data_IF_450079540116
#
_entry.id   IF_450079540116
#
_cell.length_a   1.000
_cell.length_b   1.000
_cell.length_c   1.000
_cell.angle_alpha   90.00
_cell.angle_beta   90.00
_cell.angle_gamma   90.00
#
_symmetry.space_group_name_H-M   'P 1'
#
loop_
_entity.id
_entity.type
_entity.pdbx_description
1 polymer ?
#
# COMPACT_ATOMS: atom_id res chain seq x y z
N UNK A 1 26.09 8.34 19.88
CA UNK A 1 25.73 7.32 20.03
C UNK A 1 24.45 7.00 19.54
N UNK A 2 23.86 7.70 19.02
CA UNK A 2 22.17 7.60 18.32
C UNK A 2 22.07 7.64 17.13
N UNK A 3 21.62 6.40 16.55
CA UNK A 3 20.70 6.54 15.16
C UNK A 3 20.10 5.18 15.32
N UNK A 4 19.22 4.47 16.48
CA UNK A 4 18.61 3.17 16.13
C UNK A 4 16.93 3.36 16.20
N UNK A 5 16.41 4.40 16.44
CA UNK A 5 15.01 4.62 16.65
C UNK A 5 14.18 4.74 14.94
N UNK A 6 15.24 5.45 14.03
CA UNK A 6 14.25 5.60 12.70
C UNK A 6 13.99 4.14 12.39
N UNK A 7 14.97 2.95 12.39
CA UNK A 7 14.95 1.92 11.33
C UNK A 7 14.04 1.08 11.93
N UNK A 8 13.61 0.87 13.17
CA UNK A 8 12.78 -0.11 13.87
C UNK A 8 11.04 1.10 13.23
N UNK A 9 10.84 1.99 13.50
CA UNK A 9 9.43 2.52 13.17
C UNK A 9 9.10 2.56 11.75
N UNK A 10 10.04 2.23 10.66
CA UNK A 10 10.45 2.53 9.29
C UNK A 10 9.75 0.66 9.00
N UNK A 11 10.48 -0.28 9.45
CA UNK A 11 10.32 -1.55 9.36
C UNK A 11 8.77 -1.82 10.06
N UNK A 12 8.25 -1.38 10.90
CA UNK A 12 7.46 -1.72 11.09
C UNK A 12 6.11 -1.33 10.22
N UNK A 13 6.46 0.09 10.10
CA UNK A 13 5.34 0.47 8.99
C UNK A 13 5.21 -0.39 7.43
N UNK A 14 6.74 -0.60 7.43
CA UNK A 14 6.98 -1.40 6.44
C UNK A 14 5.60 -2.22 6.42
N UNK A 15 6.21 -3.22 7.40
CA UNK A 15 5.13 -4.81 7.54
C UNK A 15 3.53 -4.42 7.78
N UNK A 16 3.29 -3.04 8.76
CA UNK A 16 2.22 -3.02 8.33
C UNK A 16 1.09 -2.41 7.08
N UNK A 17 2.36 -1.83 6.52
CA UNK A 17 1.62 -1.47 5.10
C UNK A 17 1.46 -2.88 4.31
N UNK A 18 2.45 -4.00 4.50
CA UNK A 18 2.43 -4.96 3.76
C UNK A 18 1.06 -5.52 3.83
N UNK A 19 0.77 -5.73 5.27
CA UNK A 19 0.15 -6.30 5.88
C UNK A 19 -1.72 -5.52 5.46
N UNK A 20 -1.82 -4.59 5.31
CA UNK A 20 -2.91 -3.79 5.33
C UNK A 20 -2.97 -4.16 3.30
N UNK A 21 -2.12 -4.26 2.41
CA UNK A 21 -2.04 -4.48 0.96
C UNK A 21 -2.77 -5.95 1.17
N UNK A 22 -2.07 -6.80 1.59
CA UNK A 22 -2.30 -8.48 1.57
C UNK A 22 -3.65 -8.95 2.27
N UNK A 23 -3.80 -8.05 3.48
CA UNK A 23 -5.01 -8.75 3.97
C UNK A 23 -6.63 -7.24 4.55
N UNK A 24 -5.91 -6.50 5.33
CA UNK A 24 -6.36 -6.36 6.29
C UNK A 24 -6.99 -4.85 5.40
N UNK A 25 -6.56 -4.14 4.59
CA UNK A 25 -8.05 -3.69 3.30
C UNK A 25 -8.74 -4.25 3.07
N UNK A 26 -9.94 -4.17 3.07
CA UNK A 26 -11.07 -4.98 2.63
C UNK A 26 -11.61 -4.56 1.38
N UNK A 27 -11.92 -4.72 -0.07
CA UNK A 27 -11.14 -6.37 -0.45
C UNK A 27 -9.74 -5.98 -0.44
N UNK A 28 -9.02 -7.06 0.06
CA UNK A 28 -7.25 -7.19 -0.06
C UNK A 28 -7.13 -6.02 -1.49
N UNK A 29 -5.73 -5.23 -1.59
CA UNK A 29 -5.70 -4.64 -2.62
C UNK A 29 -4.57 -6.11 -3.28
N UNK A 30 -4.14 -6.88 -2.80
CA UNK A 30 -3.41 -7.77 -3.49
C UNK A 30 -4.20 -8.67 -4.19
N UNK A 31 -5.29 -8.63 -4.00
CA UNK A 31 -6.64 -9.75 -4.89
C UNK A 31 -6.62 -8.76 -6.03
N UNK A 32 -6.64 -7.59 -6.27
CA UNK A 32 -6.52 -7.08 -7.87
C UNK A 32 -4.92 -6.61 -8.31
N UNK A 33 -3.93 -6.26 -7.63
CA UNK A 33 -2.79 -5.30 -8.28
C UNK A 33 -1.79 -6.59 -7.96
N UNK A 34 -0.73 -6.59 -8.79
CA UNK A 34 0.54 -7.32 -8.75
C UNK A 34 1.27 -5.95 -7.44
N UNK A 35 2.09 -6.48 -6.62
CA UNK A 35 3.16 -5.80 -6.07
C UNK A 35 4.31 -7.12 -5.89
N UNK A 36 5.50 -6.97 -6.00
CA UNK A 36 6.48 -7.77 -6.13
C UNK A 36 7.07 -8.11 -4.60
N UNK A 37 7.41 -7.50 -4.03
CA UNK A 37 7.50 -6.99 -2.76
C UNK A 37 6.93 -7.58 -1.87
N UNK A 38 5.47 -7.48 -1.92
CA UNK A 38 4.36 -8.11 -1.34
C UNK A 38 4.12 -9.33 -1.24
N UNK A 39 4.51 -10.44 -2.56
CA UNK A 39 4.42 -11.60 -3.16
C UNK A 39 2.75 -11.42 -4.18
N UNK A 40 2.12 -10.47 -4.49
CA UNK A 40 0.75 -10.12 -4.90
C UNK A 40 1.30 -10.34 -6.33
N UNK A 41 0.38 -11.02 -7.03
CA UNK A 41 0.06 -11.51 -9.01
C UNK A 41 -1.57 -11.07 -8.90
N UNK A 42 -1.91 -10.16 -8.60
CA UNK A 42 -3.50 -9.64 -8.83
C UNK A 42 -3.21 -8.72 -10.15
N UNK A 43 -4.26 -9.05 -11.23
CA UNK A 43 -4.27 -9.03 -12.57
C UNK A 43 -5.65 -8.42 -12.96
N UNK A 44 -6.51 -7.99 -11.90
CA UNK A 44 -7.77 -7.32 -12.25
C UNK A 44 -7.79 -5.26 -12.42
N UNK A 45 -6.67 -5.19 -11.54
CA UNK A 45 -6.06 -3.41 -11.57
C UNK A 45 -4.84 -3.53 -12.11
N UNK A 46 -4.07 -2.90 -12.36
CA UNK A 46 -2.45 -2.18 -13.24
C UNK A 46 -2.00 -2.91 -11.89
N UNK A 47 -0.53 -3.21 -12.44
CA UNK A 47 0.06 -3.69 -11.34
C UNK A 47 0.99 -2.37 -11.05
N UNK A 48 1.30 -2.38 -9.61
CA UNK A 48 2.00 -1.66 -9.25
C UNK A 48 3.80 -1.34 -9.11
N UNK A 49 4.09 -2.47 -9.31
CA UNK A 49 6.12 -2.60 -10.11
C UNK A 49 5.66 -1.13 -11.60
N UNK A 50 4.68 -2.05 -12.35
CA UNK A 50 4.86 -0.95 -13.51
C UNK A 50 3.97 0.53 -13.51
N UNK A 51 3.30 0.95 -12.66
CA UNK A 51 2.69 2.07 -12.79
C UNK A 51 3.40 3.25 -11.32
N UNK A 52 4.33 2.55 -10.38
CA UNK A 52 5.09 2.88 -9.61
C UNK A 52 4.18 4.58 -9.22
N UNK A 53 3.30 4.61 -8.60
CA UNK A 53 3.02 5.94 -8.30
C UNK A 53 3.40 5.88 -6.80
N UNK A 54 3.24 7.18 -6.61
CA UNK A 54 3.46 8.50 -5.42
C UNK A 54 2.68 7.89 -3.91
N UNK A 55 2.82 8.20 -3.47
CA UNK A 55 1.93 7.75 -2.08
C UNK A 55 0.95 8.73 -2.17
N UNK A 56 1.01 10.19 -2.60
CA UNK A 56 -0.28 10.67 -3.06
C UNK A 56 -1.80 10.36 -3.79
N UNK A 57 -1.08 10.01 -4.93
CA UNK A 57 -2.14 9.39 -6.18
C UNK A 57 -2.20 7.97 -5.36
N UNK A 58 -1.71 7.17 -4.28
CA UNK A 58 -2.16 5.84 -3.58
C UNK A 58 -3.48 6.21 -2.58
N UNK A 59 -2.79 7.35 -1.86
CA UNK A 59 -3.88 7.78 -0.96
C UNK A 59 -5.29 8.43 -1.44
N UNK A 60 -5.39 9.10 -2.76
CA UNK A 60 -6.43 9.68 -3.31
C UNK A 60 -7.25 8.57 -4.02
N UNK A 61 -6.42 7.52 -4.57
CA UNK A 61 -7.50 6.06 -5.05
C UNK A 61 -7.81 5.75 -4.00
N UNK A 62 -7.29 5.77 -2.82
CA UNK A 62 -7.81 4.55 -1.36
C UNK A 62 -9.26 5.37 -1.12
N UNK A 63 -9.15 6.21 -0.84
CA UNK A 63 -9.68 7.65 -0.41
C UNK A 63 -11.37 7.71 -1.58
N UNK A 64 -11.13 7.96 -2.75
CA UNK A 64 -12.20 8.14 -3.48
C UNK A 64 -12.70 6.84 -4.52
N UNK A 65 -12.02 5.91 -4.30
CA UNK A 65 -12.44 5.19 -5.35
C UNK A 65 -11.57 5.31 -6.70
N UNK A 66 -11.61 4.77 -7.86
CA UNK A 66 -11.42 5.14 -9.05
C UNK A 66 -11.48 3.96 -10.13
N UNK A 67 -12.78 4.27 -11.11
CA UNK A 67 -13.25 3.33 -12.09
C UNK A 67 -13.77 2.09 -10.99
N UNK A 68 -13.41 0.54 -11.64
CA UNK A 68 -14.01 -0.24 -10.50
C UNK A 68 -13.22 -0.71 -8.78
N UNK A 69 -11.85 0.05 -8.70
CA UNK A 69 -11.19 0.29 -7.50
C UNK A 69 -12.50 0.89 -6.64
N UNK A 70 -12.96 -0.05 -5.50
CA UNK A 70 -13.52 0.83 -4.67
C UNK A 70 -13.41 2.16 -3.85
N UNK A 71 -13.82 2.67 -3.05
CA UNK A 71 -13.63 3.66 -1.61
C UNK A 71 -12.99 2.57 -0.63
N UNK A 72 -12.26 2.59 0.16
CA UNK A 72 -11.83 2.42 1.61
C UNK A 72 -12.38 3.25 2.78
N UNK A 73 -13.82 3.32 3.04
CA UNK A 73 -14.46 4.25 4.04
C UNK A 73 -13.90 3.74 5.64
N UNK A 74 -13.39 2.51 5.49
CA UNK A 74 -13.33 2.04 7.20
C UNK A 74 -11.87 1.83 7.20
N UNK A 75 -10.39 2.10 6.23
CA UNK A 75 -9.06 2.40 6.80
C UNK A 75 -9.18 3.89 7.60
N UNK A 76 -8.64 3.74 8.85
CA UNK A 76 -8.34 5.59 9.53
C UNK A 76 -7.23 5.66 8.74
N UNK A 77 -7.24 7.15 8.96
CA UNK A 77 -6.23 8.06 8.34
C UNK A 77 -4.43 7.46 8.59
N UNK A 78 -4.18 6.93 9.50
CA UNK A 78 -3.13 6.30 9.72
C UNK A 78 -2.54 5.16 8.56
N UNK A 79 -3.86 4.30 8.52
CA UNK A 79 -3.68 3.22 7.86
C UNK A 79 -3.55 3.54 6.44
N UNK A 80 -4.34 4.55 5.81
CA UNK A 80 -4.45 5.24 4.60
C UNK A 80 -2.89 5.60 4.44
N UNK A 81 -2.38 6.41 5.30
CA UNK A 81 -1.03 6.99 5.29
C UNK A 81 -0.21 5.61 4.98
N UNK A 82 -0.13 4.65 5.87
CA UNK A 82 1.33 3.72 6.23
C UNK A 82 1.22 2.81 4.88
N UNK A 83 -0.24 2.51 4.21
CA UNK A 83 -0.52 1.72 2.95
C UNK A 83 -0.44 2.36 2.04
N UNK A 84 -0.72 3.62 1.73
CA UNK A 84 0.25 4.83 0.63
C UNK A 84 1.50 4.72 0.28
N UNK A 85 2.29 4.81 1.51
CA UNK A 85 3.96 5.09 1.67
C UNK A 85 4.74 3.54 1.19
N UNK A 86 3.53 2.52 2.30
CA UNK A 86 4.32 1.04 1.72
C UNK A 86 4.06 1.08 0.03
N UNK A 87 3.00 1.23 -0.72
CA UNK A 87 2.54 0.79 -2.13
C UNK A 87 4.01 1.42 -3.02
N UNK A 88 4.23 3.01 -2.75
CA UNK A 88 5.01 3.95 -3.10
C UNK A 88 6.45 3.24 -3.05
N UNK A 89 6.78 2.79 -2.23
CA UNK A 89 8.03 2.36 -1.77
C UNK A 89 8.38 1.03 -2.24
N UNK A 90 7.23 0.28 -2.25
CA UNK A 90 7.25 -1.16 -2.12
C UNK A 90 7.12 -1.29 -3.81
N UNK A 91 6.64 -0.75 -4.55
CA UNK A 91 6.86 -0.87 -6.32
C UNK A 91 7.83 -0.11 -7.02
N UNK A 92 8.98 0.60 -6.51
CA UNK A 92 10.59 0.81 -6.54
C UNK A 92 11.57 -0.80 -6.71
N UNK A 93 10.81 -1.56 -5.45
CA UNK A 93 11.95 -3.05 -5.33
C UNK A 93 11.59 -3.96 -6.22
#
# INVERSE_FOLDING_TARGET
MSCAIFSSVASANDEQGKNLFLKAAVPACAICHTLEAAGAVGAVGPSMNDLQPDAARVMNAIKNGIGQMPAYPNLTPDQIKILSEYVASASRK
#
